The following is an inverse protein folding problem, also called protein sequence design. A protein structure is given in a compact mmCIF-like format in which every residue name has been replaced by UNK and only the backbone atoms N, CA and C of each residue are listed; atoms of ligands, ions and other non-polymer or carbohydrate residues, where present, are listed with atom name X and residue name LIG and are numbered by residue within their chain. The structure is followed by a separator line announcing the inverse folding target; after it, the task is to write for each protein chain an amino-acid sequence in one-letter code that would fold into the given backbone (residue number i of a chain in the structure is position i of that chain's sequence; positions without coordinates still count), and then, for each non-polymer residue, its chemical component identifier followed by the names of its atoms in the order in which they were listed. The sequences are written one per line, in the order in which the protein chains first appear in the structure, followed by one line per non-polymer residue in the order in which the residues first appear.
data_IF_390597921321
#
_entry.id   IF_390597921321
#
_cell.length_a   1.000
_cell.length_b   1.000
_cell.length_c   1.000
_cell.angle_alpha   90.00
_cell.angle_beta   90.00
_cell.angle_gamma   90.00
#
_symmetry.space_group_name_H-M   'P 1'
#
loop_
_entity.id
_entity.type
_entity.pdbx_description
1 polymer ?
#
# COMPACT_ATOMS: atom_id res chain seq x y z
N UNK A 1 -6.05 8.16 15.34
CA UNK A 1 -5.72 7.18 14.04
C UNK A 1 -4.22 8.00 13.97
N UNK A 2 -3.16 7.30 14.20
CA UNK A 2 -1.83 7.86 13.47
C UNK A 2 -1.74 8.75 12.33
N UNK A 3 -1.31 10.02 11.71
CA UNK A 3 -1.17 10.52 10.82
C UNK A 3 -0.01 10.22 9.89
N UNK A 4 0.51 9.93 9.18
CA UNK A 4 1.53 9.46 8.14
C UNK A 4 2.11 11.29 8.23
N UNK A 5 3.39 10.82 8.82
CA UNK A 5 4.39 12.34 8.90
C UNK A 5 5.41 11.64 7.73
N UNK A 6 6.25 12.76 7.55
CA UNK A 6 7.36 13.00 6.66
C UNK A 6 8.70 12.20 7.53
N UNK A 7 9.20 11.37 6.98
CA UNK A 7 10.41 10.57 7.13
C UNK A 7 10.20 9.73 8.50
N UNK A 8 9.14 8.93 8.38
CA UNK A 8 8.48 8.42 9.36
C UNK A 8 8.91 6.89 8.31
N UNK A 9 9.05 5.79 9.20
CA UNK A 9 9.10 4.26 8.59
C UNK A 9 7.80 3.99 8.13
N UNK A 10 7.34 3.41 6.58
CA UNK A 10 6.33 3.36 6.37
C UNK A 10 5.57 2.08 7.16
N UNK A 11 4.47 2.55 7.54
CA UNK A 11 3.79 1.27 8.67
C UNK A 11 3.54 -0.43 7.23
N UNK A 12 4.18 -1.35 8.29
CA UNK A 12 3.49 -2.52 7.91
C UNK A 12 2.45 -2.95 7.28
N UNK A 13 1.81 -3.30 6.13
CA UNK A 13 0.77 -3.45 5.85
C UNK A 13 1.17 -5.10 5.15
N UNK A 14 -0.27 -5.87 5.39
CA UNK A 14 -0.44 -7.29 4.80
C UNK A 14 -1.79 -7.37 4.02
N UNK A 15 -2.08 -7.23 2.69
CA UNK A 15 -3.12 -7.20 2.10
C UNK A 15 -2.98 -8.04 0.96
N UNK A 16 -4.53 -8.58 0.69
CA UNK A 16 -4.63 -9.65 -0.63
C UNK A 16 -4.76 -8.59 -1.83
N UNK A 17 -3.96 -8.81 -2.84
CA UNK A 17 -4.53 -8.16 -4.22
C UNK A 17 -5.82 -8.94 -4.92
N UNK A 18 -5.61 -8.11 -6.23
CA UNK A 18 -6.72 -8.82 -6.69
C UNK A 18 -6.70 -10.14 -7.54
N UNK A 19 -5.66 -10.89 -7.44
CA UNK A 19 -5.68 -12.34 -7.43
C UNK A 19 -5.69 -13.20 -5.99
N UNK A 20 -5.94 -12.50 -4.89
CA UNK A 20 -5.96 -12.93 -3.86
C UNK A 20 -4.80 -13.30 -3.66
N UNK A 21 -3.61 -13.42 -3.51
CA UNK A 21 -2.40 -13.58 -3.38
C UNK A 21 -1.87 -12.00 -2.19
N UNK A 22 -1.64 -13.13 -1.16
CA UNK A 22 -1.14 -11.96 0.10
C UNK A 22 0.24 -10.73 -0.29
N UNK A 23 -0.19 -9.86 -0.41
CA UNK A 23 1.13 -9.04 -0.64
C UNK A 23 1.35 -8.37 0.94
N UNK A 24 2.89 -7.99 0.61
CA UNK A 24 3.32 -7.23 2.39
C UNK A 24 4.27 -6.12 1.69
N UNK A 25 4.40 -5.23 2.37
CA UNK A 25 5.44 -4.36 2.35
C UNK A 25 6.78 -5.33 2.33
N UNK A 26 7.11 -5.80 3.39
CA UNK A 26 8.59 -6.54 3.39
C UNK A 26 9.01 -7.11 2.27
N UNK A 27 8.09 -7.59 1.58
CA UNK A 27 8.47 -8.38 -0.04
C UNK A 27 9.17 -7.45 -0.87
N UNK A 28 9.17 -6.23 -0.48
CA UNK A 28 9.54 -5.13 -1.66
C UNK A 28 10.82 -4.16 -1.21
N UNK A 29 11.90 -5.25 0.18
CA UNK A 29 12.93 -4.94 0.56
C UNK A 29 13.84 -4.33 -0.29
N UNK A 30 14.46 -3.12 0.11
CA UNK A 30 15.90 -2.39 -0.87
C UNK A 30 14.80 -2.34 -2.24
N UNK A 31 13.62 -2.16 -2.52
CA UNK A 31 13.06 -0.80 -3.71
C UNK A 31 12.45 0.30 -3.18
N UNK A 32 12.05 1.23 -4.04
CA UNK A 32 11.30 2.18 -4.50
C UNK A 32 9.55 1.98 -4.15
N UNK A 33 8.55 2.05 -3.32
CA UNK A 33 7.54 1.88 -3.55
C UNK A 33 6.90 3.06 -3.93
N UNK A 34 5.58 2.82 -4.65
CA UNK A 34 5.01 4.44 -4.17
C UNK A 34 3.48 3.50 -4.34
N UNK A 35 2.86 4.13 -2.93
CA UNK A 35 1.33 3.77 -2.68
C UNK A 35 0.46 4.98 -2.98
N UNK A 36 -0.60 4.25 -4.03
CA UNK A 36 -2.06 5.11 -4.37
C UNK A 36 -3.32 4.56 -4.37
N UNK A 37 -4.14 5.02 -4.02
CA UNK A 37 -5.67 4.15 -3.91
C UNK A 37 -6.32 5.60 -4.78
N UNK A 38 -7.44 4.68 -4.73
CA UNK A 38 -9.13 5.48 -5.39
C UNK A 38 -9.97 5.10 -4.22
N UNK A 39 -11.28 5.70 -4.63
CA UNK A 39 -12.15 5.19 -3.27
C UNK A 39 -13.26 4.03 -4.02
N UNK A 40 -13.30 3.80 -5.18
CA UNK A 40 -13.69 2.62 -6.37
C UNK A 40 -13.24 2.59 -7.13
N UNK A 41 -12.82 1.39 -7.49
CA UNK A 41 -12.65 1.12 -8.88
C UNK A 41 -13.65 1.06 -10.20
N UNK A 42 -12.60 1.21 -11.06
CA UNK A 42 -14.18 1.19 -12.07
C UNK A 42 -15.41 1.93 -12.32
N UNK A 43 -15.48 3.03 -11.75
CA UNK A 43 -16.66 4.05 -11.49
C UNK A 43 -15.52 5.28 -12.84
N UNK A 44 -16.53 5.81 -13.50
CA UNK A 44 -16.55 7.06 -13.80
C UNK A 44 -16.09 7.98 -12.74
N UNK A 45 -14.57 8.70 -13.23
CA UNK A 45 -14.70 10.12 -12.12
C UNK A 45 -15.11 11.36 -12.72
#
# INVERSE_FOLDING_TARGET
MSVIELGNEAPAFELPNQDGQTVSLSSFAGKYVLLWWYPRADTPG
#
